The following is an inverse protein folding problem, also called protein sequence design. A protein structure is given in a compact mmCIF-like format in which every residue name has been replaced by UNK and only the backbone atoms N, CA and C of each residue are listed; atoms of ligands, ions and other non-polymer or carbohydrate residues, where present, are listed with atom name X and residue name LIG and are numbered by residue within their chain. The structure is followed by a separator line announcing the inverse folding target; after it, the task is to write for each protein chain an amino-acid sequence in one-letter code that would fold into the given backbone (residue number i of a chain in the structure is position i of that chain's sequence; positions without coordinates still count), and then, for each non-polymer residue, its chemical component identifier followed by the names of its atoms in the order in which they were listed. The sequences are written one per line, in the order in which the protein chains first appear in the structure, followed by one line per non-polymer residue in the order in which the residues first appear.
data_IF_426628797940
#
_entry.id   IF_426628797940
#
_cell.length_a   1.000
_cell.length_b   1.000
_cell.length_c   1.000
_cell.angle_alpha   90.00
_cell.angle_beta   90.00
_cell.angle_gamma   90.00
#
_symmetry.space_group_name_H-M   'P 1'
#
loop_
_entity.id
_entity.type
_entity.pdbx_description
1 polymer ?
#
# COMPACT_ATOMS: atom_id res chain seq x y z
N UNK A 1 -35.52 20.09 -57.52
CA UNK A 1 -35.35 20.69 -56.24
C UNK A 1 -35.93 19.46 -55.41
N UNK A 2 -34.70 18.84 -54.79
CA UNK A 2 -34.63 17.80 -53.57
C UNK A 2 -33.04 18.11 -53.15
N UNK A 3 -33.03 18.51 -52.09
CA UNK A 3 -31.79 18.57 -51.29
C UNK A 3 -31.67 17.62 -50.10
N UNK A 4 -31.14 16.48 -49.97
CA UNK A 4 -30.63 15.46 -48.99
C UNK A 4 -29.65 15.96 -48.21
N UNK A 5 -29.55 16.93 -47.49
CA UNK A 5 -28.63 16.29 -46.19
C UNK A 5 -28.64 15.69 -44.90
N UNK A 6 -27.34 14.87 -45.18
CA UNK A 6 -27.32 14.00 -44.31
C UNK A 6 -26.58 14.09 -43.36
N UNK A 7 -26.57 14.40 -41.84
CA UNK A 7 -26.61 14.62 -41.38
C UNK A 7 -25.08 13.67 -40.16
N UNK A 8 -24.36 15.05 -40.01
CA UNK A 8 -23.43 14.99 -38.96
C UNK A 8 -22.66 13.23 -38.81
N UNK A 9 -20.97 13.81 -39.09
CA UNK A 9 -20.01 11.93 -38.92
C UNK A 9 -20.07 11.98 -37.67
N UNK A 10 -20.47 10.47 -37.39
CA UNK A 10 -19.47 9.96 -36.18
C UNK A 10 -18.40 9.04 -37.21
N UNK A 11 -17.26 9.37 -37.03
CA UNK A 11 -15.99 8.63 -37.40
C UNK A 11 -16.30 7.28 -36.82
N UNK A 12 -17.00 6.43 -37.13
CA UNK A 12 -16.36 5.09 -36.66
C UNK A 12 -15.21 4.60 -36.71
N UNK A 13 -14.37 4.71 -36.14
CA UNK A 13 -12.84 3.90 -36.38
C UNK A 13 -12.95 2.39 -36.98
N UNK A 14 -13.12 2.41 -38.44
CA UNK A 14 -13.28 0.73 -39.54
C UNK A 14 -11.48 0.78 -38.39
N UNK A 15 -12.13 -0.71 -37.66
CA UNK A 15 -10.94 -1.80 -37.79
C UNK A 15 -10.72 -1.88 -39.20
N UNK A 16 -9.04 -1.19 -38.95
CA UNK A 16 -8.35 -1.69 -40.11
C UNK A 16 -8.15 -3.26 -40.47
N UNK A 17 -8.92 -3.53 -41.60
CA UNK A 17 -8.97 -4.70 -41.85
C UNK A 17 -7.36 -5.41 -41.99
N UNK A 18 -7.46 -6.61 -42.11
CA UNK A 18 -6.43 -7.56 -41.94
C UNK A 18 -5.58 -8.10 -43.18
N UNK A 19 -4.46 -8.03 -43.23
CA UNK A 19 -3.43 -8.71 -44.34
C UNK A 19 -3.88 -8.02 -45.84
N UNK A 20 -4.49 -8.90 -46.37
CA UNK A 20 -4.69 -8.80 -47.65
C UNK A 20 -5.50 -7.21 -47.91
N UNK A 21 -6.30 -6.63 -47.25
CA UNK A 21 -7.13 -5.50 -47.03
C UNK A 21 -6.26 -4.33 -46.56
N UNK A 22 -5.38 -4.38 -46.20
CA UNK A 22 -4.36 -3.64 -45.83
C UNK A 22 -3.40 -3.23 -47.22
N UNK A 23 -2.93 -4.22 -47.89
CA UNK A 23 -2.42 -4.40 -49.11
C UNK A 23 -2.67 -3.43 -50.12
N UNK A 24 -3.91 -3.85 -50.09
CA UNK A 24 -5.31 -3.16 -51.31
C UNK A 24 -5.29 -1.66 -51.19
N UNK A 25 -5.30 -1.80 -49.76
CA UNK A 25 -5.48 0.28 -49.87
C UNK A 25 -4.29 0.88 -49.84
N UNK A 26 -3.06 0.09 -49.37
CA UNK A 26 -1.92 0.65 -49.63
C UNK A 26 -1.47 1.32 -51.20
N UNK A 27 -1.95 0.16 -51.94
CA UNK A 27 -1.58 0.32 -53.41
C UNK A 27 -2.62 1.39 -53.89
N UNK A 28 -3.45 1.81 -53.24
CA UNK A 28 -4.88 2.64 -53.52
C UNK A 28 -4.41 4.09 -53.00
N UNK A 29 -3.42 4.31 -52.10
CA UNK A 29 -3.08 5.23 -51.48
C UNK A 29 -1.91 5.71 -52.33
N UNK A 30 -0.97 4.73 -52.80
CA UNK A 30 -0.11 5.07 -53.52
C UNK A 30 -0.09 5.16 -54.83
N UNK A 31 -1.51 5.09 -56.19
CA UNK A 31 -1.68 5.52 -56.94
C UNK A 31 -2.35 6.99 -56.84
N UNK A 32 -3.21 7.03 -55.68
CA UNK A 32 -3.12 8.54 -55.43
C UNK A 32 -2.91 9.82 -55.46
N UNK A 33 -1.37 9.24 -54.91
CA UNK A 33 -0.28 10.13 -54.23
C UNK A 33 -0.58 10.40 -53.16
N UNK A 34 -1.22 9.88 -51.89
CA UNK A 34 -1.40 10.46 -50.64
C UNK A 34 -0.16 10.35 -50.03
N UNK A 35 0.58 8.68 -50.34
CA UNK A 35 2.12 8.21 -48.96
C UNK A 35 2.78 8.26 -50.54
N UNK A 36 4.28 8.06 -50.64
CA UNK A 36 4.65 7.10 -51.36
C UNK A 36 5.22 5.61 -51.18
N UNK A 37 5.87 5.21 -51.91
CA UNK A 37 5.89 3.95 -52.08
C UNK A 37 6.91 3.51 -50.89
N UNK A 38 7.62 4.52 -50.60
CA UNK A 38 8.68 4.18 -49.86
C UNK A 38 8.08 4.19 -48.12
N UNK A 39 6.87 4.94 -47.87
CA UNK A 39 5.89 5.20 -46.61
C UNK A 39 4.98 3.91 -46.78
N UNK A 40 4.47 2.85 -47.70
CA UNK A 40 3.65 2.36 -47.82
C UNK A 40 4.22 1.09 -47.20
N UNK A 41 5.92 0.94 -47.91
CA UNK A 41 7.11 -0.67 -47.42
C UNK A 41 7.14 0.07 -45.92
N UNK A 42 7.44 1.24 -45.36
CA UNK A 42 7.49 1.41 -44.13
C UNK A 42 6.35 1.00 -42.85
N UNK A 43 4.82 1.13 -43.92
CA UNK A 43 3.78 0.75 -42.76
C UNK A 43 3.53 -0.74 -42.71
N UNK A 44 3.22 -1.20 -44.01
CA UNK A 44 3.41 -2.96 -43.96
C UNK A 44 4.26 -3.27 -43.30
N UNK A 45 5.53 -2.85 -43.36
CA UNK A 45 6.59 -3.12 -42.36
C UNK A 45 6.10 -2.87 -40.86
N UNK A 46 6.12 -2.36 -40.42
CA UNK A 46 5.33 -2.17 -39.43
C UNK A 46 4.15 -2.80 -39.21
N UNK A 47 3.11 -2.96 -39.69
CA UNK A 47 1.79 -3.75 -39.44
C UNK A 47 2.37 -5.03 -39.90
N UNK A 48 3.25 -5.57 -40.60
CA UNK A 48 3.58 -7.15 -40.58
C UNK A 48 4.46 -7.76 -39.57
N UNK A 49 4.83 -6.68 -38.46
CA UNK A 49 5.74 -6.52 -36.82
C UNK A 49 4.54 -7.23 -36.30
N UNK A 50 3.85 -5.92 -36.65
CA UNK A 50 2.16 -5.65 -35.56
C UNK A 50 1.21 -6.88 -35.68
N UNK A 51 1.35 -7.41 -36.66
CA UNK A 51 -0.08 -8.28 -37.35
C UNK A 51 0.49 -10.35 -37.02
N UNK A 52 0.77 -10.21 -36.12
CA UNK A 52 1.20 -11.59 -35.47
C UNK A 52 -0.63 -11.57 -34.80
N UNK A 53 -1.26 -12.45 -34.96
CA UNK A 53 -2.75 -12.81 -34.70
C UNK A 53 -2.75 -12.22 -33.50
N UNK A 54 -4.22 -11.54 -33.50
CA UNK A 54 -5.11 -11.24 -32.13
C UNK A 54 -5.11 -13.01 -31.05
N UNK A 55 -3.79 -13.27 -30.92
CA UNK A 55 -3.68 -14.16 -29.29
C UNK A 55 -3.24 -13.27 -28.38
N UNK A 56 -4.30 -12.27 -27.94
CA UNK A 56 -3.53 -11.27 -26.38
C UNK A 56 -2.13 -12.03 -25.72
N UNK A 57 -1.49 -11.48 -25.94
CA UNK A 57 -0.11 -11.67 -25.38
C UNK A 57 0.15 -12.70 -23.98
N UNK A 58 0.11 -13.78 -24.03
CA UNK A 58 -1.25 -14.75 -23.08
C UNK A 58 -0.95 -13.75 -21.71
N UNK A 59 -2.33 -13.17 -21.61
CA UNK A 59 -2.90 -12.84 -19.91
C UNK A 59 -2.15 -13.89 -19.20
N UNK A 60 -1.15 -13.53 -18.61
CA UNK A 60 -0.89 -14.64 -17.57
C UNK A 60 -1.79 -15.26 -16.93
N UNK A 61 -2.14 -16.44 -16.74
CA UNK A 61 -3.40 -17.19 -16.55
C UNK A 61 -2.95 -16.97 -14.94
N UNK A 62 -4.12 -16.31 -14.72
CA UNK A 62 -4.69 -15.74 -13.44
C UNK A 62 -4.24 -16.90 -12.30
N UNK A 63 -5.30 -18.03 -13.10
CA UNK A 63 -5.44 -19.75 -12.22
C UNK A 63 -3.92 -19.93 -11.48
N UNK A 64 -2.86 -20.43 -12.06
CA UNK A 64 -1.75 -20.69 -11.94
C UNK A 64 -1.17 -20.01 -10.92
N UNK A 65 -1.21 -18.58 -11.17
CA UNK A 65 -0.89 -18.05 -9.97
C UNK A 65 -1.45 -17.46 -8.68
N UNK A 66 -2.87 -17.51 -8.95
CA UNK A 66 -3.53 -17.86 -7.80
C UNK A 66 -3.68 -18.86 -7.00
N UNK A 67 -3.47 -20.09 -7.45
CA UNK A 67 -3.26 -21.92 -7.08
C UNK A 67 -2.02 -21.37 -6.33
N UNK A 68 -0.96 -20.64 -7.11
CA UNK A 68 0.42 -21.16 -6.47
C UNK A 68 0.16 -20.30 -4.75
N UNK A 69 -0.50 -19.27 -4.99
CA UNK A 69 -0.70 -17.89 -4.33
C UNK A 69 -1.31 -19.10 -2.85
N UNK A 70 -2.27 -19.23 -2.71
CA UNK A 70 -3.23 -20.57 -2.16
C UNK A 70 -2.46 -21.48 -1.17
N UNK A 71 -2.19 -21.92 -2.28
CA UNK A 71 -1.15 -23.37 -1.96
C UNK A 71 0.24 -22.66 -1.10
N UNK A 72 0.69 -21.86 -1.52
CA UNK A 72 2.09 -21.25 -0.61
C UNK A 72 1.41 -20.81 0.82
N UNK A 73 0.13 -20.56 1.23
CA UNK A 73 -0.70 -19.73 2.15
C UNK A 73 -0.83 -20.74 3.10
N UNK A 74 -1.63 -22.24 2.75
CA UNK A 74 -2.09 -23.17 2.85
C UNK A 74 -0.47 -23.88 3.64
N UNK A 75 0.71 -24.02 3.09
CA UNK A 75 1.93 -24.39 3.09
C UNK A 75 2.27 -23.84 4.55
N UNK A 76 2.08 -22.20 4.43
CA UNK A 76 2.47 -21.47 5.65
C UNK A 76 1.71 -21.77 6.55
N UNK A 77 0.13 -21.84 6.64
CA UNK A 77 -0.60 -22.38 8.13
C UNK A 77 -0.19 -23.59 8.76
N UNK A 78 -0.10 -24.86 7.70
CA UNK A 78 0.93 -25.72 7.91
C UNK A 78 1.22 -25.78 8.66
N UNK A 79 2.75 -25.47 8.27
CA UNK A 79 3.99 -25.14 8.66
C UNK A 79 3.50 -24.43 10.25
N UNK A 80 2.95 -23.84 10.11
CA UNK A 80 3.09 -22.93 11.62
C UNK A 80 2.25 -23.15 13.00
N UNK A 81 1.09 -24.10 12.73
CA UNK A 81 0.46 -25.14 13.04
C UNK A 81 1.08 -26.37 13.27
N UNK A 82 1.73 -27.01 12.57
CA UNK A 82 2.83 -28.02 12.66
C UNK A 82 3.91 -27.83 13.93
N UNK A 83 4.59 -26.78 13.74
CA UNK A 83 5.66 -26.03 14.30
C UNK A 83 4.97 -25.68 16.28
N UNK A 84 3.60 -24.55 16.05
CA UNK A 84 3.07 -24.87 17.34
C UNK A 84 2.59 -25.86 18.28
N UNK A 85 2.41 -27.06 17.46
CA UNK A 85 2.26 -28.40 18.01
C UNK A 85 3.35 -28.65 18.61
N UNK A 86 4.61 -28.95 17.47
CA UNK A 86 5.51 -29.83 18.12
C UNK A 86 6.96 -28.98 18.82
N UNK A 87 6.24 -27.22 18.89
CA UNK A 87 7.34 -26.41 19.33
C UNK A 87 8.00 -27.00 20.87
N UNK A 88 6.73 -27.05 21.46
CA UNK A 88 7.33 -27.49 22.98
C UNK A 88 8.03 -28.69 23.32
N UNK A 89 8.19 -29.91 22.60
CA UNK A 89 8.24 -30.88 22.23
C UNK A 89 10.21 -31.04 21.91
N UNK A 90 10.52 -30.05 21.02
CA UNK A 90 11.34 -29.94 20.28
C UNK A 90 12.57 -29.61 21.41
N UNK A 91 13.71 -29.93 21.57
CA UNK A 91 14.85 -29.40 22.24
C UNK A 91 15.57 -28.40 21.34
N UNK A 92 16.35 -27.41 22.10
CA UNK A 92 16.96 -26.12 21.59
C UNK A 92 17.65 -26.72 20.24
N UNK A 93 18.60 -27.34 20.02
CA UNK A 93 19.21 -27.86 19.28
C UNK A 93 18.67 -28.19 17.84
N UNK A 94 16.85 -28.72 18.17
CA UNK A 94 15.99 -28.90 17.27
C UNK A 94 15.40 -27.61 16.70
N UNK A 95 14.92 -26.82 17.42
CA UNK A 95 14.56 -25.66 17.12
C UNK A 95 15.54 -24.86 16.11
N UNK A 96 16.63 -24.65 16.56
CA UNK A 96 17.79 -23.65 16.12
C UNK A 96 17.90 -24.73 14.67
N UNK A 97 18.06 -25.70 14.49
CA UNK A 97 18.03 -26.76 13.16
C UNK A 97 17.22 -26.14 12.57
N UNK A 98 16.21 -26.03 12.74
CA UNK A 98 14.89 -26.12 12.06
C UNK A 98 14.69 -24.50 11.31
N UNK A 99 14.76 -23.47 12.10
CA UNK A 99 14.58 -22.31 11.48
C UNK A 99 15.93 -21.59 10.95
N UNK A 100 17.09 -22.45 11.31
CA UNK A 100 18.23 -21.92 10.49
C UNK A 100 18.12 -22.75 9.46
N UNK A 101 18.61 -23.68 9.11
CA UNK A 101 18.07 -24.14 7.60
C UNK A 101 16.87 -24.03 6.65
N UNK A 102 15.43 -23.66 7.26
CA UNK A 102 14.87 -23.11 6.67
C UNK A 102 14.91 -21.85 6.13
N UNK A 103 16.00 -20.60 7.08
CA UNK A 103 16.14 -18.84 6.43
C UNK A 103 17.48 -19.27 5.49
N UNK A 104 18.32 -20.82 6.02
CA UNK A 104 19.31 -21.12 4.66
C UNK A 104 18.59 -21.55 3.61
N UNK A 105 17.54 -22.05 3.13
CA UNK A 105 16.99 -22.81 2.39
C UNK A 105 16.05 -21.47 1.31
N UNK A 106 15.45 -20.61 2.00
CA UNK A 106 14.85 -19.66 1.66
C UNK A 106 16.22 -18.88 1.07
N UNK A 107 16.51 -18.39 1.88
CA UNK A 107 17.64 -17.39 1.07
C UNK A 107 18.63 -18.21 -0.68
N UNK A 108 19.09 -19.37 -0.21
CA UNK A 108 19.30 -19.93 -1.38
C UNK A 108 18.63 -20.29 -2.56
N UNK A 109 17.40 -20.89 -2.27
CA UNK A 109 16.23 -20.78 -3.32
C UNK A 109 16.17 -19.52 -3.57
N UNK A 110 15.86 -18.28 -3.26
CA UNK A 110 15.92 -17.14 -3.65
C UNK A 110 16.92 -16.16 -4.84
N UNK A 111 18.21 -16.91 -4.09
CA UNK A 111 19.30 -16.19 -4.63
C UNK A 111 19.21 -17.57 -6.32
N UNK A 112 18.82 -18.71 -6.28
CA UNK A 112 18.82 -19.46 -7.12
C UNK A 112 17.58 -19.16 -8.28
N UNK A 113 16.73 -18.44 -7.51
CA UNK A 113 15.63 -17.82 -8.78
C UNK A 113 16.50 -17.23 -10.25
N UNK A 114 16.07 -17.56 -11.46
CA UNK A 114 16.60 -17.22 -12.69
C UNK A 114 16.54 -15.95 -13.01
N UNK A 115 17.51 -14.96 -13.09
CA UNK A 115 16.92 -13.35 -14.00
C UNK A 115 16.15 -13.79 -15.31
N UNK A 116 16.38 -14.48 -16.00
CA UNK A 116 15.45 -15.01 -17.06
C UNK A 116 14.21 -14.92 -16.60
N UNK A 117 13.90 -15.22 -15.41
CA UNK A 117 11.82 -15.73 -15.46
C UNK A 117 11.46 -14.54 -15.09
N UNK A 118 11.52 -13.72 -15.63
CA UNK A 118 10.83 -12.30 -15.67
C UNK A 118 10.32 -11.82 -14.29
N UNK A 119 8.62 -11.43 -14.44
CA UNK A 119 8.25 -10.41 -13.43
C UNK A 119 8.15 -11.68 -12.21
N UNK A 120 7.15 -12.82 -12.29
CA UNK A 120 7.13 -13.50 -11.66
C UNK A 120 8.05 -14.50 -10.82
N UNK A 121 9.09 -14.33 -11.50
CA UNK A 121 10.45 -14.51 -10.97
C UNK A 121 11.30 -13.95 -10.02
N UNK A 122 10.88 -12.49 -10.19
CA UNK A 122 11.31 -11.39 -9.44
C UNK A 122 10.37 -11.28 -7.88
N UNK A 123 9.05 -11.40 -7.97
CA UNK A 123 7.96 -11.68 -7.40
C UNK A 123 8.33 -12.69 -6.17
N UNK A 124 8.59 -14.04 -7.15
CA UNK A 124 9.08 -15.59 -5.83
C UNK A 124 10.40 -15.01 -5.12
N UNK A 125 11.51 -14.53 -5.66
CA UNK A 125 12.35 -13.74 -5.25
C UNK A 125 12.65 -13.24 -4.11
N UNK A 126 11.24 -12.53 -3.85
CA UNK A 126 11.06 -11.25 -3.18
C UNK A 126 10.35 -12.13 -1.87
N UNK A 127 9.30 -13.19 -2.46
CA UNK A 127 8.86 -13.71 -0.84
C UNK A 127 9.55 -15.04 -0.21
N UNK A 128 10.46 -15.08 -1.13
CA UNK A 128 11.66 -16.39 -0.88
C UNK A 128 12.30 -15.27 0.30
N UNK A 129 12.87 -14.10 0.12
CA UNK A 129 14.04 -13.75 1.03
C UNK A 129 13.42 -13.05 1.82
N UNK A 130 11.53 -12.61 2.15
CA UNK A 130 11.29 -12.27 2.90
C UNK A 130 11.04 -13.29 3.74
N UNK A 131 10.78 -14.86 3.69
CA UNK A 131 10.51 -15.49 4.48
C UNK A 131 11.80 -16.00 5.15
N UNK A 132 12.54 -15.50 4.09
CA UNK A 132 14.62 -16.02 4.72
C UNK A 132 14.46 -15.16 6.21
N UNK A 133 14.52 -13.87 6.18
CA UNK A 133 14.30 -12.33 7.05
C UNK A 133 13.24 -13.08 7.90
N UNK A 134 12.37 -13.42 7.90
CA UNK A 134 11.22 -13.70 9.23
C UNK A 134 11.90 -14.99 9.86
N UNK A 135 12.56 -16.10 9.38
CA UNK A 135 13.03 -17.44 9.60
C UNK A 135 14.17 -16.96 10.46
N UNK A 136 14.85 -16.13 9.68
CA UNK A 136 16.23 -15.67 10.52
C UNK A 136 15.90 -14.53 12.19
N UNK A 137 14.91 -13.81 11.75
CA UNK A 137 14.47 -13.77 13.19
C UNK A 137 13.48 -14.37 14.31
N UNK A 138 12.84 -15.58 13.58
CA UNK A 138 12.88 -16.60 14.61
C UNK A 138 14.24 -17.32 14.94
N UNK A 139 15.18 -17.39 14.21
CA UNK A 139 16.50 -18.11 14.83
C UNK A 139 17.02 -16.77 15.60
N UNK A 140 16.80 -15.69 15.78
CA UNK A 140 17.41 -14.66 16.59
C UNK A 140 16.91 -15.21 17.93
N UNK A 141 15.66 -14.90 17.84
CA UNK A 141 14.13 -15.05 18.80
C UNK A 141 14.66 -16.15 19.55
N UNK A 142 14.61 -17.63 18.78
CA UNK A 142 15.34 -19.07 20.19
C UNK A 142 16.86 -18.59 20.55
N UNK A 143 17.70 -18.36 19.59
CA UNK A 143 19.23 -18.20 20.45
C UNK A 143 18.99 -17.28 21.50
N UNK A 144 18.41 -16.30 21.21
CA UNK A 144 18.37 -14.87 22.63
C UNK A 144 17.44 -15.48 23.74
N UNK A 145 16.10 -15.75 23.54
CA UNK A 145 15.41 -16.13 24.24
C UNK A 145 15.38 -17.73 25.47
N UNK A 146 15.84 -19.01 24.36
CA UNK A 146 15.97 -19.77 25.00
C UNK A 146 17.37 -19.99 25.36
N UNK A 147 18.60 -20.31 23.95
CA UNK A 147 19.95 -20.29 23.73
C UNK A 147 20.94 -19.52 25.53
N UNK A 148 20.32 -18.21 25.02
CA UNK A 148 21.21 -16.95 26.27
C UNK A 148 20.10 -16.87 27.00
N UNK A 149 19.20 -16.96 27.39
CA UNK A 149 18.14 -16.94 28.79
C UNK A 149 18.13 -15.33 29.01
N UNK A 150 18.28 -14.66 27.63
CA UNK A 150 17.68 -12.93 28.20
C UNK A 150 16.12 -12.87 28.28
N UNK A 151 15.92 -12.06 29.52
CA UNK A 151 14.58 -11.34 29.50
C UNK A 151 13.76 -11.31 27.76
N UNK A 152 12.19 -11.53 28.34
CA UNK A 152 11.39 -10.64 26.64
C UNK A 152 11.53 -10.00 25.88
N UNK A 153 11.95 -8.48 26.66
CA UNK A 153 12.33 -7.20 25.94
C UNK A 153 13.89 -7.53 25.32
N UNK A 154 14.58 -8.17 26.35
CA UNK A 154 16.03 -8.23 25.68
C UNK A 154 16.11 -8.97 24.15
N UNK A 155 15.69 -10.05 24.61
CA UNK A 155 15.02 -10.93 23.30
C UNK A 155 14.35 -10.52 22.01
N UNK A 156 13.32 -9.93 22.43
CA UNK A 156 12.59 -9.38 21.40
C UNK A 156 13.48 -8.00 21.01
N UNK A 157 14.14 -7.31 21.48
CA UNK A 157 15.21 -6.23 20.66
C UNK A 157 16.35 -6.80 20.20
N UNK A 158 17.13 -8.01 20.09
CA UNK A 158 17.88 -8.17 19.39
C UNK A 158 17.90 -9.27 18.59
N UNK A 159 16.33 -9.59 18.25
CA UNK A 159 15.76 -10.07 17.52
C UNK A 159 15.17 -9.57 16.34
N UNK A 160 14.68 -8.14 16.53
CA UNK A 160 14.03 -6.99 15.71
C UNK A 160 15.33 -6.65 15.07
N UNK A 161 16.03 -5.98 15.81
CA UNK A 161 17.16 -5.72 15.49
C UNK A 161 18.36 -6.27 14.49
N UNK A 162 18.86 -8.02 15.07
CA UNK A 162 19.28 -8.43 14.26
C UNK A 162 18.29 -9.19 12.80
N UNK A 163 17.12 -8.70 12.84
CA UNK A 163 16.50 -9.35 11.63
C UNK A 163 16.41 -7.69 10.58
N UNK A 164 16.58 -6.66 11.13
CA UNK A 164 16.70 -5.20 10.40
C UNK A 164 17.47 -5.34 9.42
N UNK A 165 18.60 -5.82 10.32
CA UNK A 165 20.11 -5.53 8.97
C UNK A 165 19.86 -6.35 7.92
N UNK A 166 19.75 -7.76 7.77
CA UNK A 166 19.31 -8.42 6.34
C UNK A 166 17.92 -7.99 5.46
N UNK A 167 17.26 -7.67 6.55
CA UNK A 167 15.67 -6.78 5.90
C UNK A 167 16.61 -5.83 5.18
N UNK A 168 17.05 -4.79 5.14
CA UNK A 168 17.26 -3.63 4.95
C UNK A 168 18.36 -4.13 3.80
N UNK A 169 19.48 -4.69 4.09
CA UNK A 169 20.40 -5.15 2.94
C UNK A 169 19.16 -5.81 1.79
N UNK A 170 18.42 -6.70 1.75
CA UNK A 170 18.13 -7.07 0.84
C UNK A 170 16.89 -6.90 0.03
N UNK A 171 16.36 -5.80 0.29
CA UNK A 171 15.46 -4.79 0.46
C UNK A 171 16.13 -3.84 -0.96
N UNK A 172 17.13 -3.39 -0.43
CA UNK A 172 18.07 -2.65 -0.92
C UNK A 172 18.79 -3.32 -2.56
N UNK A 173 19.24 -4.65 -2.23
CA UNK A 173 19.65 -5.46 -3.47
C UNK A 173 18.06 -5.53 -4.38
N UNK A 174 17.06 -5.74 -4.32
CA UNK A 174 16.13 -6.22 -4.83
C UNK A 174 14.89 -5.74 -4.09
N UNK A 175 14.26 -4.13 -4.43
CA UNK A 175 13.42 -3.52 -4.18
C UNK A 175 12.06 -3.79 -4.46
N UNK A 176 11.57 -4.98 -3.82
CA UNK A 176 10.39 -5.82 -4.39
C UNK A 176 9.13 -5.52 -2.94
N UNK A 177 8.23 -5.34 -3.53
CA UNK A 177 6.99 -4.76 -2.10
C UNK A 177 7.57 -5.94 -1.41
N UNK A 178 7.20 -7.14 -1.21
CA UNK A 178 7.34 -8.08 -0.10
C UNK A 178 8.87 -7.35 1.15
N UNK A 179 10.00 -7.16 -0.27
CA UNK A 179 10.93 -6.71 0.82
C UNK A 179 11.03 -6.00 1.51
N UNK A 180 10.33 -4.62 0.97
CA UNK A 180 9.93 -2.93 1.08
C UNK A 180 9.11 -3.38 2.40
N UNK A 181 7.80 -4.30 2.99
CA UNK A 181 7.23 -4.09 3.82
C UNK A 181 7.75 -5.06 4.57
N UNK A 182 8.92 -6.40 4.40
CA UNK A 182 9.54 -6.60 6.08
C UNK A 182 10.44 -5.76 6.40
N UNK A 183 11.38 -4.89 5.16
CA UNK A 183 12.06 -4.17 6.10
C UNK A 183 11.86 -3.07 7.15
N UNK A 184 10.59 -2.29 6.72
CA UNK A 184 9.70 -1.21 6.95
C UNK A 184 9.04 -2.32 8.64
N UNK A 185 8.61 -3.53 8.63
CA UNK A 185 8.29 -4.39 9.68
C UNK A 185 9.22 -4.46 11.08
N UNK A 186 10.32 -4.74 9.97
CA UNK A 186 11.98 -5.34 11.03
C UNK A 186 11.89 -3.81 11.88
N UNK A 187 12.61 -2.58 10.89
CA UNK A 187 12.60 -1.76 11.85
C UNK A 187 11.54 -1.09 12.49
N UNK A 188 10.38 -1.20 12.31
CA UNK A 188 9.30 -0.73 12.97
C UNK A 188 9.34 -1.48 14.48
N UNK A 189 9.48 -2.81 14.47
CA UNK A 189 9.94 -3.84 15.79
C UNK A 189 10.89 -3.03 16.02
N UNK A 190 11.80 -2.79 15.70
CA UNK A 190 13.09 -2.85 16.14
C UNK A 190 13.43 -1.23 16.88
N UNK A 191 12.43 -0.17 16.28
CA UNK A 191 12.03 1.21 17.40
C UNK A 191 11.21 0.62 18.08
N UNK A 192 9.86 0.23 17.93
CA UNK A 192 9.31 -0.18 19.31
C UNK A 192 9.94 -0.75 20.33
N UNK A 193 10.80 -1.91 20.17
CA UNK A 193 11.39 -2.71 21.29
C UNK A 193 12.46 -1.62 22.04
N UNK A 194 13.09 -0.96 21.19
CA UNK A 194 14.08 0.09 21.59
C UNK A 194 12.95 0.83 22.68
N UNK A 195 12.03 1.16 22.35
CA UNK A 195 11.19 2.29 23.00
C UNK A 195 10.91 1.70 24.19
N UNK A 196 10.54 0.58 24.85
CA UNK A 196 10.32 -0.19 25.54
C UNK A 196 11.48 -0.67 26.45
N UNK A 197 12.68 -0.43 25.60
CA UNK A 197 13.84 -0.61 27.29
C UNK A 197 13.89 0.55 27.51
N UNK A 198 13.48 1.97 27.11
CA UNK A 198 13.68 3.36 27.82
C UNK A 198 12.40 3.74 28.62
N UNK A 199 11.18 3.23 28.59
CA UNK A 199 9.73 3.96 29.11
C UNK A 199 9.49 2.20 29.58
N UNK A 200 10.13 2.56 31.06
CA UNK A 200 9.61 1.96 32.31
C UNK A 200 7.98 2.18 32.62
N UNK A 201 7.12 3.15 31.84
CA UNK A 201 6.03 3.62 32.39
C UNK A 201 5.00 2.72 31.62
N UNK A 202 5.69 2.35 29.88
CA UNK A 202 4.55 1.42 29.21
C UNK A 202 4.12 2.24 28.43
N UNK A 203 3.80 4.03 28.85
CA UNK A 203 2.94 4.50 28.27
C UNK A 203 2.66 5.28 26.88
N UNK A 204 3.73 4.43 26.08
CA UNK A 204 3.58 4.80 24.51
C UNK A 204 4.57 3.54 23.69
N UNK A 205 3.95 2.75 23.95
CA UNK A 205 4.58 1.43 23.02
C UNK A 205 4.28 1.65 21.44
N UNK A 206 3.53 2.26 20.81
CA UNK A 206 3.39 2.31 19.53
C UNK A 206 4.40 3.26 18.85
N UNK A 207 5.14 4.16 20.17
CA UNK A 207 5.34 5.33 19.85
C UNK A 207 7.04 5.16 18.65
N UNK A 208 7.56 4.22 18.95
CA UNK A 208 8.69 3.82 18.40
C UNK A 208 8.24 3.53 16.33
N UNK A 209 7.25 2.78 16.71
CA UNK A 209 6.53 2.35 15.54
C UNK A 209 5.84 3.44 14.57
N UNK A 210 4.98 4.54 15.44
CA UNK A 210 5.12 5.99 14.73
C UNK A 210 6.11 6.38 14.00
N UNK A 211 7.28 6.93 15.02
CA UNK A 211 8.39 7.48 14.43
C UNK A 211 8.53 7.25 13.02
N UNK A 212 9.08 5.69 13.44
CA UNK A 212 9.55 5.00 11.78
C UNK A 212 8.29 5.42 10.83
N UNK A 213 7.04 4.90 11.30
CA UNK A 213 5.74 5.55 9.99
C UNK A 213 6.36 6.57 9.02
N UNK A 214 6.86 7.69 10.16
CA UNK A 214 6.39 9.02 10.08
C UNK A 214 7.79 9.19 8.79
N UNK A 215 8.96 8.91 9.82
CA UNK A 215 10.56 8.59 8.64
C UNK A 215 10.28 8.24 7.56
N UNK A 216 9.56 6.93 7.45
CA UNK A 216 9.30 6.26 6.15
C UNK A 216 8.56 6.90 5.06
N UNK A 217 7.61 7.88 5.61
CA UNK A 217 6.41 8.75 4.92
C UNK A 217 7.70 9.65 3.96
N UNK A 218 8.00 10.72 4.97
CA UNK A 218 8.96 12.09 4.56
C UNK A 218 9.71 11.64 3.69
N UNK A 219 10.76 9.96 3.67
CA UNK A 219 11.94 9.78 3.09
C UNK A 219 11.54 9.38 1.67
N UNK A 220 9.99 8.71 1.84
CA UNK A 220 9.45 8.14 0.40
C UNK A 220 8.67 9.37 -0.35
N UNK A 221 8.15 10.89 0.22
CA UNK A 221 7.94 11.99 -0.52
C UNK A 221 9.25 12.18 -0.95
N UNK A 222 10.26 12.32 -0.50
CA UNK A 222 11.31 13.17 -0.64
C UNK A 222 12.01 12.28 -1.75
N UNK A 223 11.80 11.18 -2.53
CA UNK A 223 11.95 10.24 -3.52
C UNK A 223 13.32 9.30 -2.99
N UNK A 224 13.93 9.27 -1.56
CA UNK A 224 14.97 8.40 -1.17
C UNK A 224 14.64 7.30 -1.39
N UNK A 225 13.33 6.88 -0.86
CA UNK A 225 12.98 5.64 -0.88
C UNK A 225 12.31 5.41 -1.92
N UNK A 226 12.35 4.35 -2.96
CA UNK A 226 11.64 3.97 -3.68
C UNK A 226 11.16 2.54 -4.08
N UNK A 227 9.76 2.17 -4.24
CA UNK A 227 9.17 3.39 -4.95
C UNK A 227 8.45 4.10 -4.01
N UNK A 228 8.29 5.46 -4.35
CA UNK A 228 7.80 6.32 -3.25
C UNK A 228 6.59 6.29 -2.80
N UNK A 229 5.14 5.47 -4.01
CA UNK A 229 4.06 5.32 -3.49
C UNK A 229 3.98 4.25 -2.56
N UNK A 230 4.72 3.47 -2.56
CA UNK A 230 5.04 2.41 -1.96
C UNK A 230 5.28 2.66 -0.58
N UNK A 231 6.01 3.06 -0.34
CA UNK A 231 7.00 3.75 0.79
C UNK A 231 5.83 4.14 1.59
N UNK A 232 5.30 5.96 0.74
CA UNK A 232 4.40 6.63 1.40
C UNK A 232 3.06 5.88 1.73
N UNK A 233 2.61 5.03 1.31
CA UNK A 233 1.61 4.22 2.13
C UNK A 233 1.91 3.13 3.06
N UNK A 234 3.26 2.77 2.66
CA UNK A 234 4.00 1.49 4.03
C UNK A 234 3.62 2.55 5.17
N UNK A 235 4.92 3.57 4.81
CA UNK A 235 5.01 4.66 6.12
C UNK A 235 3.83 5.32 6.86
N UNK A 236 2.85 5.85 6.01
CA UNK A 236 1.59 5.92 6.34
C UNK A 236 0.43 5.05 8.01
N UNK A 237 0.35 3.77 7.06
CA UNK A 237 0.03 2.46 7.90
C UNK A 237 0.48 2.41 8.62
N UNK A 238 1.73 2.24 8.66
CA UNK A 238 3.22 2.23 10.16
C UNK A 238 2.61 3.59 10.65
N UNK A 239 2.64 4.58 10.38
CA UNK A 239 2.59 5.51 11.42
C UNK A 239 0.39 5.81 11.61
N UNK A 240 -0.34 5.19 11.03
CA UNK A 240 -1.36 5.16 11.87
C UNK A 240 -1.31 3.78 12.83
N UNK A 241 -0.63 2.88 12.57
CA UNK A 241 -0.34 1.55 13.54
C UNK A 241 -0.13 1.51 14.69
N UNK A 242 1.25 2.56 14.66
CA UNK A 242 2.06 3.54 16.00
C UNK A 242 1.39 4.40 16.61
N UNK A 243 0.15 5.20 15.96
CA UNK A 243 -0.61 5.77 17.29
C UNK A 243 -1.69 4.83 17.33
N UNK A 244 -2.23 4.08 16.78
CA UNK A 244 -3.40 3.11 17.24
C UNK A 244 -2.96 2.23 18.78
N UNK A 245 -1.75 1.77 18.18
CA UNK A 245 -0.62 0.80 19.31
C UNK A 245 -0.49 1.61 20.73
N UNK A 246 -0.40 2.71 21.05
CA UNK A 246 -0.30 4.44 21.96
C UNK A 246 -1.65 4.40 22.40
N UNK A 247 -2.92 4.05 22.22
CA UNK A 247 -4.33 4.09 22.72
C UNK A 247 -4.47 3.87 24.40
N UNK A 248 -3.22 2.89 24.83
CA UNK A 248 -3.51 2.59 26.33
C UNK A 248 -3.57 3.78 27.44
N UNK A 249 -3.08 5.21 26.56
CA UNK A 249 -3.10 6.33 27.09
C UNK A 249 -4.10 7.48 26.41
N UNK A 250 -4.46 8.61 27.14
CA UNK A 250 -5.52 9.74 26.65
C UNK A 250 -4.32 10.75 25.20
N UNK A 251 -3.26 10.65 25.80
CA UNK A 251 -1.92 10.95 24.72
C UNK A 251 -2.39 10.64 23.55
N UNK A 252 -1.56 9.22 23.66
CA UNK A 252 -1.53 8.33 22.67
C UNK A 252 -3.31 7.74 21.73
N UNK A 253 -4.15 8.01 22.88
CA UNK A 253 -5.56 8.70 21.35
C UNK A 253 -5.49 9.64 20.96
N UNK A 254 -5.23 11.06 21.34
CA UNK A 254 -4.68 11.98 20.92
C UNK A 254 -3.67 11.69 19.87
N UNK A 255 -2.68 11.23 19.93
CA UNK A 255 -1.74 11.17 18.61
C UNK A 255 -2.52 10.40 17.79
N UNK A 256 -3.23 8.92 17.74
CA UNK A 256 -3.97 8.12 16.92
C UNK A 256 -5.09 8.73 16.16
N UNK A 257 -5.93 9.82 16.83
CA UNK A 257 -6.82 10.67 15.85
C UNK A 257 -6.33 11.53 15.15
N UNK A 258 -4.74 12.28 15.92
CA UNK A 258 -4.00 13.41 15.03
C UNK A 258 -3.98 12.75 13.98
N UNK A 259 -2.97 11.80 13.73
CA UNK A 259 -2.08 10.53 12.83
C UNK A 259 -3.09 10.45 11.80
N UNK A 260 -4.31 10.00 12.18
CA UNK A 260 -5.55 9.53 10.66
C UNK A 260 -6.07 10.57 10.04
N UNK A 261 -5.81 11.71 10.98
CA UNK A 261 -6.75 13.00 10.66
C UNK A 261 -5.24 13.77 9.52
N UNK A 262 -4.52 13.47 9.96
CA UNK A 262 -3.05 14.22 9.08
C UNK A 262 -3.04 13.62 8.07
N UNK A 263 -2.91 11.78 7.79
CA UNK A 263 -3.43 11.12 7.05
C UNK A 263 -4.11 11.12 5.68
N UNK A 264 -5.25 11.59 6.09
CA UNK A 264 -6.31 11.82 5.14
C UNK A 264 -6.72 13.18 4.85
N UNK A 265 -5.57 14.52 5.75
CA UNK A 265 -5.63 15.76 4.56
C UNK A 265 -3.92 16.16 3.81
N UNK A 266 -2.91 14.62 4.49
CA UNK A 266 -2.21 15.00 3.30
C UNK A 266 -2.89 13.77 1.91
N UNK A 267 -3.62 12.70 1.84
CA UNK A 267 -3.93 12.18 0.88
C UNK A 267 -4.84 13.11 0.30
N UNK A 268 -5.68 14.22 0.75
CA UNK A 268 -6.36 14.84 0.07
C UNK A 268 -5.67 16.00 -0.79
N UNK A 269 -4.37 16.66 0.14
CA UNK A 269 -3.12 17.86 -0.76
C UNK A 269 -2.69 17.03 -2.05
N UNK A 270 -2.13 15.62 -1.84
CA UNK A 270 -1.31 14.81 -2.45
C UNK A 270 -2.79 14.32 -3.61
N UNK A 271 -3.82 14.22 -3.84
CA UNK A 271 -5.06 13.96 -4.66
C UNK A 271 -4.39 12.17 -4.51
N UNK A 272 -4.00 11.93 -3.68
CA UNK A 272 -3.99 10.08 -3.49
C UNK A 272 -5.23 9.45 -2.52
N UNK A 273 -6.00 8.42 -3.55
CA UNK A 273 -7.13 7.59 -2.94
C UNK A 273 -6.64 6.77 -1.61
N UNK A 274 -5.72 6.25 -1.96
CA UNK A 274 -4.82 5.45 -1.22
C UNK A 274 -4.41 5.92 -0.12
N UNK A 275 -4.05 6.82 0.43
CA UNK A 275 -3.44 7.88 1.34
C UNK A 275 -4.77 7.79 2.36
N UNK A 276 -5.87 8.95 1.77
CA UNK A 276 -7.17 9.09 1.90
C UNK A 276 -7.81 7.89 2.82
N UNK A 277 -7.72 6.69 1.90
CA UNK A 277 -8.05 5.37 2.73
C UNK A 277 -7.43 5.06 3.88
N UNK A 278 -6.16 4.92 4.18
CA UNK A 278 -5.42 4.46 4.99
C UNK A 278 -5.76 5.62 6.44
N UNK A 279 -6.11 6.78 5.95
CA UNK A 279 -6.46 7.92 6.85
C UNK A 279 -7.66 7.58 8.09
N UNK A 280 -8.72 7.02 6.79
CA UNK A 280 -10.24 6.90 7.10
C UNK A 280 -10.06 5.55 7.94
N UNK A 281 -9.60 4.48 7.33
CA UNK A 281 -9.60 3.47 8.39
C UNK A 281 -8.79 3.50 9.65
N UNK A 282 -8.18 4.37 10.01
CA UNK A 282 -7.31 4.45 10.78
C UNK A 282 -7.96 5.63 11.63
N UNK A 283 -8.70 6.35 11.15
CA UNK A 283 -10.20 7.40 11.79
C UNK A 283 -11.40 6.42 12.63
N UNK A 284 -11.63 5.61 11.58
CA UNK A 284 -12.44 4.56 11.82
C UNK A 284 -12.45 3.59 12.47
N UNK A 285 -10.98 3.49 12.96
CA UNK A 285 -10.17 2.41 14.68
C UNK A 285 -10.22 2.72 15.55
N UNK A 286 -9.18 3.95 15.31
CA UNK A 286 -9.32 4.87 16.61
C UNK A 286 -10.71 5.59 17.44
N UNK A 287 -11.20 6.30 16.89
CA UNK A 287 -12.09 6.73 16.78
C UNK A 287 -13.08 6.45 17.90
N UNK A 288 -13.92 4.74 17.87
CA UNK A 288 -14.76 4.55 18.56
C UNK A 288 -14.11 4.57 19.73
N UNK A 289 -12.32 3.62 20.24
CA UNK A 289 -11.18 3.73 21.28
C UNK A 289 -11.59 4.87 21.77
N UNK A 290 -11.00 5.95 21.09
CA UNK A 290 -11.00 6.94 21.71
C UNK A 290 -12.23 7.57 22.60
N UNK A 291 -13.50 7.35 22.01
CA UNK A 291 -14.52 8.20 22.46
C UNK A 291 -15.29 7.43 23.73
N UNK A 292 -15.28 6.46 23.37
CA UNK A 292 -14.89 5.01 24.53
C UNK A 292 -13.81 5.11 25.92
N UNK A 293 -12.91 5.84 25.58
CA UNK A 293 -12.17 5.97 26.64
C UNK A 293 -12.26 7.27 27.56
N UNK A 294 -12.98 8.61 26.80
CA UNK A 294 -13.30 9.82 26.99
C UNK A 294 -14.58 9.77 27.92
N UNK A 295 -14.99 9.19 27.24
CA UNK A 295 -16.58 9.34 27.35
C UNK A 295 -17.23 8.30 28.91
N UNK A 296 -16.42 8.02 29.30
CA UNK A 296 -16.54 6.25 30.52
C UNK A 296 -17.92 5.64 30.36
N UNK A 297 -18.65 5.47 29.22
CA UNK A 297 -19.82 4.45 28.89
C UNK A 297 -21.11 5.82 28.76
N UNK A 298 -20.75 7.14 28.55
CA UNK A 298 -21.70 8.17 28.69
C UNK A 298 -22.59 7.90 27.32
N UNK A 299 -24.05 8.16 26.96
CA UNK A 299 -25.07 7.96 26.02
C UNK A 299 -24.81 9.24 25.73
N UNK A 300 -24.05 9.89 25.52
CA UNK A 300 -23.78 11.67 25.09
C UNK A 300 -22.72 11.26 23.99
N UNK A 301 -21.68 10.06 24.23
CA UNK A 301 -20.53 9.95 22.91
C UNK A 301 -21.38 9.43 21.12
N UNK A 302 -22.07 8.24 21.65
CA UNK A 302 -22.27 7.53 20.26
C UNK A 302 -23.76 8.69 20.10
N UNK A 303 -24.53 9.25 20.76
CA UNK A 303 -25.16 10.51 19.74
C UNK A 303 -24.65 11.67 19.11
N UNK A 304 -23.52 12.00 20.05
CA UNK A 304 -22.58 12.91 19.53
C UNK A 304 -21.74 12.88 18.18
N UNK A 305 -21.37 11.20 18.06
CA UNK A 305 -21.30 10.16 17.08
C UNK A 305 -21.93 10.71 15.77
N UNK A 306 -23.26 9.90 16.44
CA UNK A 306 -24.31 10.24 15.47
C UNK A 306 -24.53 11.42 14.34
N UNK A 307 -24.28 12.26 15.27
CA UNK A 307 -24.62 14.03 14.70
C UNK A 307 -23.14 14.25 13.91
N UNK A 308 -22.48 13.85 14.42
CA UNK A 308 -21.19 14.30 13.14
C UNK A 308 -21.30 13.72 12.21
N UNK A 309 -21.29 12.46 11.95
CA UNK A 309 -21.74 11.39 10.49
C UNK A 309 -22.58 12.19 9.61
N UNK A 310 -23.83 12.20 10.49
CA UNK A 310 -25.44 12.85 9.70
C UNK A 310 -24.51 14.13 9.17
N UNK A 311 -24.00 15.08 9.68
CA UNK A 311 -23.42 16.33 9.67
C UNK A 311 -22.56 16.42 8.34
N UNK A 312 -21.30 15.31 8.44
CA UNK A 312 -20.59 15.07 7.51
C UNK A 312 -21.36 14.60 6.19
N UNK A 313 -22.39 13.61 6.24
CA UNK A 313 -23.09 13.10 5.08
C UNK A 313 -23.48 14.46 4.59
N UNK A 314 -24.18 15.06 5.00
CA UNK A 314 -25.20 16.01 4.69
C UNK A 314 -24.35 17.41 3.91
N UNK A 315 -23.06 17.42 4.35
CA UNK A 315 -22.16 18.12 3.55
C UNK A 315 -21.60 17.95 2.51
N UNK A 316 -21.50 16.45 2.54
CA UNK A 316 -21.13 15.65 0.78
C UNK A 316 -22.00 15.89 0.04
N UNK A 317 -23.21 15.56 0.18
CA UNK A 317 -24.16 15.51 -0.58
C UNK A 317 -24.33 17.21 -1.23
N UNK A 318 -24.37 18.08 0.13
CA UNK A 318 -24.20 19.63 -0.88
C UNK A 318 -23.45 19.72 -1.80
N UNK A 319 -22.25 19.66 -1.63
CA UNK A 319 -21.21 19.60 -2.30
C UNK A 319 -21.59 19.28 -3.63
N UNK A 320 -21.90 17.97 -3.68
CA UNK A 320 -21.86 16.95 -4.83
C UNK A 320 -23.44 17.86 -6.13
N UNK A 321 -24.17 18.03 -4.86
CA UNK A 321 -25.32 18.89 -5.30
C UNK A 321 -25.13 20.05 -6.44
N UNK A 322 -24.34 20.79 -5.29
CA UNK A 322 -23.51 22.15 -5.88
C UNK A 322 -22.40 21.64 -7.46
N UNK A 323 -21.87 20.67 -7.31
CA UNK A 323 -21.56 20.59 -8.89
C UNK A 323 -22.05 20.27 -10.25
N UNK A 324 -23.02 19.72 -9.81
CA UNK A 324 -24.25 18.97 -10.96
C UNK A 324 -24.98 20.65 -11.59
N UNK A 325 -25.61 21.46 -11.08
CA UNK A 325 -26.11 22.48 -11.07
C UNK A 325 -24.87 23.63 -11.87
N UNK A 326 -23.92 23.25 -11.51
CA UNK A 326 -22.92 24.57 -11.97
C UNK A 326 -22.21 23.82 -13.56
N UNK A 327 -21.99 22.55 -13.38
CA UNK A 327 -21.93 21.98 -14.94
C UNK A 327 -23.16 22.26 -16.20
N UNK A 328 -24.21 22.31 -16.00
CA UNK A 328 -25.45 22.73 -16.60
C UNK A 328 -25.21 24.30 -17.17
N UNK A 329 -24.56 24.82 -16.25
CA UNK A 329 -24.35 26.04 -16.68
C UNK A 329 -23.27 26.74 -17.40
N UNK A 330 -22.48 25.88 -17.13
CA UNK A 330 -20.86 25.92 -17.35
C UNK A 330 -20.44 25.46 -19.02
N UNK A 331 -21.12 25.45 -19.91
CA UNK A 331 -20.84 25.55 -21.51
C UNK A 331 -19.56 26.51 -21.66
N UNK A 332 -19.10 27.55 -21.03
CA UNK A 332 -18.61 28.68 -21.22
C UNK A 332 -17.09 27.97 -20.44
N UNK A 333 -15.95 27.95 -21.34
CA UNK A 333 -14.65 27.09 -20.91
C UNK A 333 -14.28 28.46 -20.13
N UNK A 334 -13.54 28.28 -18.61
CA UNK A 334 -12.67 28.65 -18.06
C UNK A 334 -12.27 28.36 -16.84
N UNK A 335 -10.93 28.25 -16.32
CA UNK A 335 -10.61 28.35 -14.80
C UNK A 335 -10.26 27.25 -14.15
N UNK A 336 -9.48 26.45 -13.77
CA UNK A 336 -8.54 25.59 -12.76
C UNK A 336 -8.98 25.81 -10.99
N UNK A 337 -9.88 24.82 -10.72
CA UNK A 337 -10.56 24.64 -9.62
C UNK A 337 -9.45 25.30 -8.70
N UNK A 338 -9.88 26.38 -7.71
CA UNK A 338 -9.24 26.76 -6.82
C UNK A 338 -8.72 26.27 -5.76
N UNK A 339 -7.39 26.22 -5.52
CA UNK A 339 -6.84 25.47 -4.33
C UNK A 339 -7.38 25.60 -3.17
N UNK A 340 -8.29 26.92 -2.90
CA UNK A 340 -8.64 27.28 -1.52
C UNK A 340 -9.95 26.83 -1.01
N UNK A 341 -10.63 25.74 -1.73
CA UNK A 341 -11.18 25.53 -1.55
C UNK A 341 -11.41 24.01 -0.78
N UNK A 342 -10.17 23.18 -1.40
CA UNK A 342 -9.76 22.26 -0.48
C UNK A 342 -9.13 22.42 1.00
N UNK A 343 -8.18 23.65 0.97
CA UNK A 343 -7.60 23.95 2.21
C UNK A 343 -9.01 24.62 3.08
N UNK A 344 -10.36 25.25 2.90
CA UNK A 344 -11.09 25.33 3.73
C UNK A 344 -11.65 24.24 4.13
N UNK A 345 -12.18 23.04 3.08
CA UNK A 345 -12.33 21.84 4.05
C UNK A 345 -11.18 21.12 4.62
N UNK A 346 -10.40 21.45 3.87
CA UNK A 346 -9.44 20.30 5.16
C UNK A 346 -8.80 21.58 6.78
N UNK A 347 -9.39 22.97 6.73
CA UNK A 347 -9.42 23.78 7.65
C UNK A 347 -10.86 23.31 8.55
N UNK A 348 -11.71 23.07 8.17
CA UNK A 348 -13.30 22.72 8.41
C UNK A 348 -13.36 21.60 9.43
N UNK A 349 -12.36 19.74 9.08
CA UNK A 349 -12.07 19.28 9.54
C UNK A 349 -11.23 19.28 10.97
N UNK A 350 -10.23 20.24 10.79
CA UNK A 350 -8.96 20.27 11.83
C UNK A 350 -9.54 20.87 13.17
N UNK A 351 -10.61 22.11 12.79
CA UNK A 351 -11.63 22.92 13.19
C UNK A 351 -12.39 21.68 14.48
N UNK A 352 -13.04 21.03 13.54
CA UNK A 352 -13.94 20.17 14.50
C UNK A 352 -13.10 19.48 15.12
N UNK A 353 -11.89 19.02 14.95
CA UNK A 353 -11.10 18.17 15.66
C UNK A 353 -10.73 18.68 16.97
N UNK A 354 -10.47 20.08 16.44
CA UNK A 354 -9.90 20.57 17.77
C UNK A 354 -10.83 21.11 18.79
N UNK A 355 -12.27 21.34 18.52
CA UNK A 355 -13.25 21.93 19.16
C UNK A 355 -13.05 20.30 20.08
N UNK A 356 -13.20 19.16 19.29
CA UNK A 356 -13.61 17.56 20.05
C UNK A 356 -12.44 17.83 21.03
N UNK A 357 -11.06 17.91 21.04
CA UNK A 357 -10.34 17.76 21.77
C UNK A 357 -9.96 18.65 22.82
N UNK A 358 -10.71 20.24 22.48
CA UNK A 358 -10.43 21.01 23.43
C UNK A 358 -11.85 20.82 24.37
N UNK A 359 -12.81 20.22 23.83
CA UNK A 359 -14.04 19.76 24.92
C UNK A 359 -14.05 18.82 25.65
N UNK A 360 -12.94 17.49 25.26
CA UNK A 360 -12.37 16.65 26.16
C UNK A 360 -11.31 17.14 27.51
N UNK A 361 -10.10 18.14 26.83
CA UNK A 361 -9.47 18.58 27.71
C UNK A 361 -9.87 19.53 28.93
N UNK A 362 -11.16 20.05 28.66
CA UNK A 362 -11.74 20.94 29.71
C UNK A 362 -12.91 20.18 30.38
#
# INVERSE_FOLDING_TARGET
MTTIVTKAGVVRARHMGRGPELVDRLNAWVSEGIITEAQARRIEAHESRSGHPAGDPARPSLLPEALGYLGGVVVLVAAALLAGQLWADLTLVSRLLLVGTAAAALLTAGAAVPKRAGQAGRRLRGVLWAGAVLAWAGFLGVVAADGWAMSENHAALVTTLGAAVPAIVLWLRSPTLAQHLVAILTVAAAAATTVVQVDDTGRLPGLGVWAVGIVWLVLSWGQVIRPARAGMALGLTAAVLGGWLSMSTDAGSGLALLTATGAIAVGLLLRDLLLVAIGALGLLLALPTAVARWFDGSVAAPLALLGAGVLLIVGALSIARGHEDREHRSRVPHAVESPLVAIALSAAVVVVILMVVGVVAS
#
